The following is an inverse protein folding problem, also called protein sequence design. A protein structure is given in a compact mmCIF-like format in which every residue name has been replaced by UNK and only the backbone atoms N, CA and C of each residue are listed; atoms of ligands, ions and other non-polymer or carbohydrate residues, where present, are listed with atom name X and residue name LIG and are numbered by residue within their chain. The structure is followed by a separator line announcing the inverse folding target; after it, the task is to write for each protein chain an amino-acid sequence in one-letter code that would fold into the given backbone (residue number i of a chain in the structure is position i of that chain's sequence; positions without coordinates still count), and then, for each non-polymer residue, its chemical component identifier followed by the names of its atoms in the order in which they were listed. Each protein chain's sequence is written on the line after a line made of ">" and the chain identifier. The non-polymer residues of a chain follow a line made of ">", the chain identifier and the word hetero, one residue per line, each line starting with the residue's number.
data_IF_468884310746
#
_entry.id   IF_468884310746
#
_cell.length_a   1.000
_cell.length_b   1.000
_cell.length_c   1.000
_cell.angle_alpha   90.00
_cell.angle_beta   90.00
_cell.angle_gamma   90.00
#
_symmetry.space_group_name_H-M   'P 1'
#
loop_
_entity.id
_entity.type
_entity.pdbx_description
1 polymer ?
#
# COMPACT_ATOMS: atom_id res chain seq x y z
N UNK A 1 -5.77 15.01 13.53
CA UNK A 1 -4.41 13.80 12.73
C UNK A 1 -4.16 14.11 11.35
N UNK A 2 -3.53 14.66 10.33
CA UNK A 2 -3.58 14.57 9.09
C UNK A 2 -3.16 13.05 8.57
N UNK A 3 -3.72 12.37 7.55
CA UNK A 3 -3.21 11.18 7.02
C UNK A 3 -3.03 11.17 5.94
N UNK A 4 -1.92 10.68 5.12
CA UNK A 4 -1.67 10.48 3.43
C UNK A 4 -1.97 9.10 3.11
N UNK A 5 -2.30 9.31 2.14
CA UNK A 5 -2.98 7.72 1.26
C UNK A 5 -2.64 7.46 0.35
N UNK A 6 -2.14 6.65 -0.09
CA UNK A 6 -0.99 5.74 -1.19
C UNK A 6 -2.46 4.82 -2.20
N UNK A 7 -3.03 4.70 -3.43
CA UNK A 7 -3.83 4.35 -3.65
C UNK A 7 -3.16 2.88 -4.38
N UNK A 8 -3.36 1.50 -4.62
CA UNK A 8 -2.82 0.31 -4.79
C UNK A 8 -3.40 -0.42 -6.13
N UNK A 9 -2.79 -0.67 -6.91
CA UNK A 9 -3.53 -1.48 -7.79
C UNK A 9 -3.65 -2.78 -7.37
N UNK A 10 -2.65 -3.30 -7.02
CA UNK A 10 -2.78 -4.77 -6.41
C UNK A 10 -2.43 -5.16 -5.12
N UNK A 11 -2.93 -6.44 -4.72
CA UNK A 11 -2.44 -7.24 -2.89
C UNK A 11 -1.34 -7.11 -3.02
N UNK A 12 -0.60 -7.36 -4.66
CA UNK A 12 0.96 -7.82 -3.98
C UNK A 12 1.74 -6.56 -4.02
N UNK A 13 1.56 -5.49 -4.71
CA UNK A 13 2.05 -4.09 -4.33
C UNK A 13 1.46 -3.59 -2.75
N UNK A 14 0.72 -3.68 -2.52
CA UNK A 14 0.13 -3.33 -0.59
C UNK A 14 0.94 -4.29 0.16
N UNK A 15 1.13 -5.58 0.19
CA UNK A 15 1.82 -6.46 0.55
C UNK A 15 3.35 -5.94 0.81
N UNK A 16 4.14 -5.72 -0.21
CA UNK A 16 5.54 -5.22 -0.36
C UNK A 16 5.39 -3.61 0.45
N UNK A 17 4.76 -3.21 -0.23
CA UNK A 17 4.48 -1.72 0.79
C UNK A 17 4.56 -1.63 2.01
N UNK A 18 3.36 -2.50 2.62
CA UNK A 18 3.49 -2.56 4.21
C UNK A 18 4.69 -3.40 4.48
N UNK A 19 5.35 -4.41 4.20
CA UNK A 19 6.31 -5.50 4.48
C UNK A 19 7.46 -3.91 4.74
N UNK A 20 7.36 -3.22 3.77
CA UNK A 20 8.88 -2.01 3.83
C UNK A 20 8.62 -0.49 4.90
N UNK A 21 7.02 -0.49 5.06
CA UNK A 21 6.90 -0.01 5.97
C UNK A 21 7.21 -0.37 7.62
N UNK A 22 6.55 -1.58 7.71
CA UNK A 22 7.42 -2.14 8.96
C UNK A 22 8.54 -2.74 9.26
N UNK A 23 9.24 -2.89 8.36
CA UNK A 23 10.90 -2.63 8.29
C UNK A 23 11.11 -1.10 9.02
N UNK A 24 10.53 -0.28 8.35
CA UNK A 24 11.10 0.95 9.24
C UNK A 24 10.16 1.41 10.48
N UNK A 25 9.55 0.61 10.46
CA UNK A 25 8.50 0.60 11.91
C UNK A 25 7.45 2.21 11.72
N UNK A 26 7.23 2.24 10.61
CA UNK A 26 6.39 3.50 10.35
C UNK A 26 5.05 2.87 10.21
N UNK A 27 4.22 3.48 11.13
CA UNK A 27 2.66 3.07 11.32
C UNK A 27 1.83 3.45 10.35
N UNK A 28 0.60 2.54 9.56
CA UNK A 28 -0.04 2.23 8.68
C UNK A 28 -0.78 1.62 8.86
N UNK A 29 -2.35 1.91 8.26
CA UNK A 29 -3.74 1.12 8.27
C UNK A 29 -4.23 1.25 6.57
N UNK A 30 -3.67 -0.24 6.41
CA UNK A 30 -4.54 -1.06 5.30
C UNK A 30 -5.78 -1.25 5.20
N UNK A 31 -6.77 -0.16 3.87
CA UNK A 31 -7.46 -0.02 3.75
C UNK A 31 -8.24 -0.83 2.26
N UNK A 32 -8.15 -2.41 2.63
CA UNK A 32 -8.76 -3.21 1.14
C UNK A 32 -10.94 -2.60 1.05
N UNK A 33 -10.94 -2.77 0.13
CA UNK A 33 -12.43 -3.06 -0.44
C UNK A 33 -13.16 -3.76 -0.73
N UNK A 34 -12.38 -4.98 -0.05
CA UNK A 34 -12.02 -6.34 -0.17
C UNK A 34 -12.25 -7.85 1.16
N UNK A 35 -12.69 -6.64 2.25
CA UNK A 35 -13.26 -6.96 3.52
C UNK A 35 -14.23 -8.42 3.54
N UNK A 36 -14.43 -9.05 2.47
CA UNK A 36 -15.07 -10.41 3.36
C UNK A 36 -15.31 -11.77 2.30
N UNK A 37 -15.34 -11.91 0.78
CA UNK A 37 -15.76 -12.32 0.31
C UNK A 37 -15.03 -12.94 -0.99
N UNK A 38 -14.65 -14.01 -0.72
CA UNK A 38 -14.13 -15.23 -2.46
C UNK A 38 -12.35 -15.49 -2.43
N UNK A 39 -12.67 -16.92 -2.04
CA UNK A 39 -12.13 -17.91 -2.04
C UNK A 39 -11.44 -17.96 -3.64
N UNK A 40 -10.76 -17.19 -4.88
CA UNK A 40 -9.77 -18.01 -5.34
C UNK A 40 -10.42 -17.95 -6.94
N UNK A 41 -11.62 -16.71 -7.34
CA UNK A 41 -11.58 -16.64 -8.55
C UNK A 41 -12.07 -15.02 -8.88
N UNK A 42 -11.37 -14.51 -9.51
CA UNK A 42 -11.66 -13.02 -10.07
C UNK A 42 -12.06 -11.93 -9.49
N UNK A 43 -11.31 -10.75 -8.92
CA UNK A 43 -11.49 -9.88 -8.83
C UNK A 43 -10.02 -9.09 -9.75
N UNK A 44 -9.94 -8.76 -11.03
CA UNK A 44 -9.60 -7.85 -11.82
C UNK A 44 -11.12 -6.84 -12.24
N UNK A 45 -10.77 -5.36 -11.47
CA UNK A 45 -11.25 -4.45 -12.23
C UNK A 45 -11.54 -3.16 -11.09
N UNK A 46 -11.91 -3.20 -10.01
CA UNK A 46 -11.84 -2.27 -9.03
C UNK A 46 -10.64 -1.97 -8.62
N UNK A 47 -9.36 -1.39 -8.34
CA UNK A 47 -8.56 -1.37 -7.54
C UNK A 47 -8.22 -1.74 -6.10
N UNK A 48 -7.47 -2.67 -5.42
CA UNK A 48 -7.48 -3.23 -4.60
C UNK A 48 -7.89 -2.44 -3.10
N UNK A 49 -7.28 -1.11 -3.13
CA UNK A 49 -7.44 0.08 -1.72
C UNK A 49 -6.17 0.86 -1.91
N UNK A 50 -6.31 1.25 -0.49
CA UNK A 50 -5.41 2.67 -0.32
C UNK A 50 -4.43 2.26 1.07
N UNK A 51 -3.48 2.49 1.33
CA UNK A 51 -3.00 2.60 2.67
C UNK A 51 -3.01 4.15 3.32
N UNK A 52 -3.57 3.91 4.52
CA UNK A 52 -2.99 5.38 4.80
C UNK A 52 -2.03 5.39 6.05
N UNK A 53 -1.25 6.47 6.34
CA UNK A 53 -0.16 6.56 7.09
C UNK A 53 -0.04 7.91 7.40
N UNK A 54 0.10 8.16 8.49
CA UNK A 54 0.24 9.30 9.46
C UNK A 54 1.59 10.35 8.28
N UNK A 55 0.78 11.56 8.53
CA UNK A 55 1.41 12.62 7.20
C UNK A 55 2.65 13.04 7.91
N UNK A 56 3.18 12.58 8.98
CA UNK A 56 4.44 13.24 9.70
C UNK A 56 5.47 12.20 8.95
N UNK A 57 4.85 11.17 8.52
CA UNK A 57 5.42 9.64 7.45
C UNK A 57 5.91 9.98 6.36
N UNK A 58 5.08 11.25 5.64
CA UNK A 58 5.09 11.15 4.10
C UNK A 58 6.23 11.08 3.44
N UNK A 59 6.91 11.92 3.51
CA UNK A 59 8.02 11.93 2.75
C UNK A 59 9.08 10.45 3.10
N UNK A 60 8.58 10.15 3.83
CA UNK A 60 9.37 8.41 3.87
C UNK A 60 8.73 7.19 3.48
N UNK A 61 7.69 7.45 3.58
CA UNK A 61 6.57 6.99 2.44
C UNK A 61 6.52 6.44 1.29
N UNK A 62 7.04 7.95 0.73
CA UNK A 62 7.08 8.19 -0.34
C UNK A 62 8.17 8.05 -1.25
N UNK A 63 9.38 8.13 -0.43
CA UNK A 63 10.54 7.50 -0.66
C UNK A 63 10.69 6.30 -0.94
N UNK A 64 10.11 5.11 0.34
CA UNK A 64 9.90 3.57 0.11
C UNK A 64 9.14 3.98 -1.16
N UNK A 65 7.50 3.59 -1.27
CA UNK A 65 6.91 3.93 -2.71
C UNK A 65 7.76 4.09 -4.28
N UNK A 66 8.87 5.13 -4.06
CA UNK A 66 9.14 5.57 -5.40
C UNK A 66 10.81 4.39 -5.31
N UNK A 67 11.22 3.73 -4.31
CA UNK A 67 12.24 2.74 -4.60
C UNK A 67 11.70 1.91 -5.09
N UNK A 68 10.50 1.18 -4.87
CA UNK A 68 9.83 0.23 -5.23
C UNK A 68 9.83 0.34 -6.57
N UNK A 69 8.85 1.47 -6.72
CA UNK A 69 8.73 1.81 -8.57
C UNK A 69 9.78 1.85 -9.47
N UNK A 70 10.92 2.07 -9.08
CA UNK A 70 12.34 2.03 -9.89
C UNK A 70 12.90 0.72 -9.93
N UNK A 71 12.61 0.09 -9.09
CA UNK A 71 13.12 -1.36 -9.27
C UNK A 71 12.43 -2.23 -10.28
N UNK A 72 10.96 -2.11 -10.24
CA UNK A 72 10.16 -2.85 -11.38
C UNK A 72 9.84 -2.17 -12.92
N UNK A 73 11.47 -0.67 -12.84
CA UNK A 73 11.70 -0.33 -14.36
C UNK A 73 13.04 -0.50 -15.14
N UNK A 74 13.50 -2.21 -13.94
CA UNK A 74 15.08 -2.62 -14.72
C UNK A 74 14.86 -4.29 -15.65
#
# INVERSE_FOLDING_TARGET
>A
MKIFRIELDNEFEADIFAAMLEEERIPYAVINHHSLAYDGLFQMSMGWGHIEIPEEYQEKAVEIFRSYRSSLTE
#
